data_IF_645942894530
#
_entry.id   IF_645942894530
#
_cell.length_a   1.000
_cell.length_b   1.000
_cell.length_c   1.000
_cell.angle_alpha   90.00
_cell.angle_beta   90.00
_cell.angle_gamma   90.00
#
_symmetry.space_group_name_H-M   'P 1'
#
loop_
_entity.id
_entity.type
_entity.pdbx_description
1 polymer ?
#
# COMPACT_ATOMS: atom_id res chain seq x y z
N UNK A 1 -17.65 5.81 8.89
CA UNK A 1 -17.49 4.92 8.50
C UNK A 1 -15.63 4.38 8.01
N UNK A 2 -15.60 4.14 9.21
CA UNK A 2 -13.70 3.61 8.80
C UNK A 2 -13.31 2.54 8.52
N UNK A 3 -12.55 2.55 7.27
CA UNK A 3 -12.17 1.46 6.86
C UNK A 3 -10.12 1.35 7.08
N UNK A 4 -10.02 -0.23 7.21
CA UNK A 4 -8.35 -0.50 8.08
C UNK A 4 -8.11 -1.10 6.80
N UNK A 5 -6.94 -1.14 5.93
CA UNK A 5 -6.79 -1.61 5.41
C UNK A 5 -5.32 -2.09 5.32
N UNK A 6 -5.17 -3.52 5.55
CA UNK A 6 -3.80 -4.37 6.21
C UNK A 6 -3.42 -5.47 5.25
N UNK A 7 -2.24 -5.94 5.16
CA UNK A 7 -1.58 -6.35 4.52
C UNK A 7 -1.68 -8.03 5.83
N UNK A 8 -2.32 -8.56 5.51
CA UNK A 8 -1.73 -9.55 6.55
C UNK A 8 -0.88 -11.09 5.94
N UNK A 9 -1.05 -12.16 6.74
CA UNK A 9 -0.50 -13.40 6.31
C UNK A 9 -0.95 -14.41 7.12
N UNK A 10 -1.90 -15.39 6.61
CA UNK A 10 -2.34 -16.07 6.94
C UNK A 10 -1.61 -17.38 6.26
N UNK A 11 -1.00 -18.48 7.21
CA UNK A 11 -0.53 -19.35 7.16
C UNK A 11 0.74 -19.38 5.30
N UNK A 12 1.44 -18.56 5.99
CA UNK A 12 2.39 -18.54 4.49
C UNK A 12 3.71 -18.37 5.09
N UNK A 13 4.55 -19.16 4.41
CA UNK A 13 5.74 -18.90 4.49
C UNK A 13 6.74 -17.87 4.09
N UNK A 14 6.03 -16.92 3.46
CA UNK A 14 6.59 -15.22 2.65
C UNK A 14 5.62 -14.35 3.11
N UNK A 15 6.47 -13.48 3.04
CA UNK A 15 5.72 -12.21 3.22
C UNK A 15 4.81 -11.87 2.52
N UNK A 16 3.92 -11.05 3.40
CA UNK A 16 3.00 -10.19 3.03
C UNK A 16 2.17 -10.04 1.47
N UNK A 17 1.31 -11.11 1.21
CA UNK A 17 0.65 -12.20 0.17
C UNK A 17 -0.60 -11.54 -0.03
N UNK A 18 -1.12 -11.10 1.08
CA UNK A 18 -2.68 -11.03 0.50
C UNK A 18 -2.81 -9.62 1.12
N UNK A 19 -3.80 -8.34 0.88
CA UNK A 19 -4.41 -7.62 1.32
C UNK A 19 -5.58 -8.51 1.84
N UNK A 20 -5.90 -7.17 3.39
CA UNK A 20 -7.61 -7.26 3.68
C UNK A 20 -8.24 -6.17 4.06
N UNK A 21 -9.39 -5.86 4.04
CA UNK A 21 -10.02 -4.41 4.43
C UNK A 21 -10.72 -5.19 5.78
N UNK A 22 -11.09 -3.91 6.71
CA UNK A 22 -11.78 -4.15 7.78
C UNK A 22 -12.06 -2.62 8.23
N UNK A 23 -13.94 -2.93 8.80
CA UNK A 23 -14.37 -1.59 8.51
C UNK A 23 -15.42 -1.86 9.75
N UNK A 24 -15.41 -0.34 10.16
CA UNK A 24 -16.38 -0.17 11.45
C UNK A 24 -17.02 1.35 11.35
N UNK A 25 -17.84 1.38 11.81
CA UNK A 25 -18.67 2.85 12.38
C UNK A 25 -17.94 3.66 13.30
N UNK A 26 -17.74 3.25 14.26
CA UNK A 26 -16.91 3.62 15.49
C UNK A 26 -15.51 3.29 15.73
N UNK A 27 -14.42 4.36 15.48
CA UNK A 27 -13.50 4.25 15.59
C UNK A 27 -12.77 4.44 17.25
N UNK A 28 -13.52 4.63 18.00
CA UNK A 28 -13.12 5.10 19.28
C UNK A 28 -13.61 3.83 20.48
N UNK A 29 -14.81 3.06 19.92
CA UNK A 29 -15.32 1.62 20.28
C UNK A 29 -15.38 0.88 19.11
N UNK A 30 -14.03 0.03 18.40
CA UNK A 30 -14.53 -0.54 17.14
C UNK A 30 -14.91 -1.77 17.66
N UNK A 31 -15.67 -2.16 16.47
CA UNK A 31 -16.10 -3.61 16.38
C UNK A 31 -15.96 -3.86 14.62
N UNK A 32 -15.13 -4.09 14.78
CA UNK A 32 -14.43 -4.07 13.32
C UNK A 32 -14.81 -5.54 12.70
N UNK A 33 -15.34 -5.03 11.33
CA UNK A 33 -15.73 -6.07 10.45
C UNK A 33 -15.13 -7.02 9.58
N UNK A 34 -14.78 -7.92 8.99
CA UNK A 34 -14.09 -8.55 7.69
C UNK A 34 -15.31 -7.92 6.78
N UNK A 35 -14.25 -7.12 5.65
CA UNK A 35 -15.15 -7.09 4.30
C UNK A 35 -15.32 -8.20 3.40
N UNK A 36 -16.21 -8.65 3.04
CA UNK A 36 -16.68 -9.78 1.93
C UNK A 36 -16.15 -10.11 1.22
N UNK A 37 -15.36 -9.50 0.32
CA UNK A 37 -14.42 -10.11 -0.19
C UNK A 37 -13.31 -10.30 0.31
N UNK A 38 -12.67 -10.28 0.94
CA UNK A 38 -11.28 -10.28 1.89
C UNK A 38 -10.98 -11.85 1.50
N UNK A 39 -9.68 -11.93 1.27
CA UNK A 39 -8.50 -11.28 0.66
C UNK A 39 -8.95 -10.51 -0.89
N UNK A 40 -8.95 -8.61 -0.39
CA UNK A 40 -9.34 -8.18 -2.15
C UNK A 40 -8.05 -8.23 -2.42
N UNK A 41 -6.78 -8.52 -2.40
CA UNK A 41 -6.22 -9.03 -3.57
C UNK A 41 -5.10 -9.68 -2.69
N UNK A 42 -4.45 -10.94 -3.38
CA UNK A 42 -3.85 -11.97 -3.30
C UNK A 42 -2.95 -11.84 -4.65
N UNK A 43 -1.80 -13.31 -3.86
CA UNK A 43 -1.00 -13.42 -4.84
C UNK A 43 0.15 -13.09 -5.11
N UNK A 44 0.85 -12.04 -5.45
CA UNK A 44 2.23 -11.27 -5.29
C UNK A 44 2.21 -10.57 -4.20
N UNK A 45 3.54 -9.49 -4.46
CA UNK A 45 3.98 -8.88 -3.47
C UNK A 45 4.04 -7.29 -3.32
N UNK A 46 3.10 -7.19 -4.67
CA UNK A 46 2.84 -6.29 -5.04
C UNK A 46 1.27 -5.60 -4.21
N UNK A 47 1.07 -6.18 -3.14
CA UNK A 47 -0.09 -6.03 -1.96
C UNK A 47 0.04 -5.44 -0.47
N UNK A 48 1.18 -5.46 -1.00
CA UNK A 48 1.67 -4.76 0.40
C UNK A 48 1.65 -2.52 0.79
N UNK A 49 0.76 -2.78 1.86
CA UNK A 49 0.59 -1.32 1.62
C UNK A 49 2.13 -0.95 2.39
N UNK A 50 1.99 0.55 1.39
CA UNK A 50 3.35 1.35 1.30
C UNK A 50 2.92 3.06 2.38
N UNK A 51 2.17 2.74 2.54
CA UNK A 51 1.85 3.78 3.49
C UNK A 51 0.16 4.43 3.78
N UNK A 52 0.09 4.86 4.56
CA UNK A 52 -1.58 5.19 4.69
C UNK A 52 -2.13 6.12 3.18
N UNK A 53 -3.68 5.27 2.72
CA UNK A 53 -4.01 6.28 2.04
C UNK A 53 -4.20 7.65 1.75
N UNK A 54 -4.21 8.17 0.53
CA UNK A 54 -3.70 10.24 0.63
C UNK A 54 -4.46 10.04 -0.75
N UNK A 55 -4.88 11.79 -0.91
CA UNK A 55 -5.72 11.69 -1.83
C UNK A 55 -4.88 12.89 -2.74
N UNK A 56 -5.09 12.42 -4.02
CA UNK A 56 -3.84 12.86 -5.37
C UNK A 56 -4.22 13.06 -6.49
N UNK A 57 -4.53 14.15 -7.27
CA UNK A 57 -5.29 14.90 -8.38
C UNK A 57 -6.67 14.29 -7.98
N UNK A 58 -7.61 14.43 -6.89
CA UNK A 58 -8.54 14.39 -6.50
C UNK A 58 -9.13 13.05 -6.35
N UNK A 59 -8.36 11.67 -6.68
CA UNK A 59 -8.33 10.43 -6.48
C UNK A 59 -8.05 9.73 -5.37
N UNK A 60 -8.31 8.77 -4.52
CA UNK A 60 -8.24 8.21 -3.48
C UNK A 60 -6.84 7.22 -4.16
N UNK A 61 -6.16 7.35 -3.32
CA UNK A 61 -4.55 6.55 -3.51
C UNK A 61 -4.19 5.80 -2.13
N UNK A 62 -4.32 4.34 -2.73
CA UNK A 62 -3.71 3.27 -2.16
C UNK A 62 -1.70 3.24 -2.33
N UNK A 63 -0.98 3.50 -1.51
CA UNK A 63 0.39 3.12 -1.90
C UNK A 63 0.32 1.54 -1.54
N UNK A 64 1.36 1.04 -2.59
CA UNK A 64 1.52 -0.32 -2.32
C UNK A 64 2.67 -0.56 -2.80
N UNK A 65 3.74 -1.65 -2.11
CA UNK A 65 5.08 -2.06 -2.65
C UNK A 65 5.03 -2.68 -3.78
N UNK A 66 5.74 -2.26 -4.69
CA UNK A 66 6.25 -3.39 -5.60
C UNK A 66 8.00 -4.17 -5.59
N UNK A 67 7.36 -5.70 -4.72
CA UNK A 67 8.59 -6.06 -4.48
C UNK A 67 8.88 -7.94 -5.15
N UNK A 68 8.37 -7.98 -6.31
CA UNK A 68 8.51 -8.59 -7.67
C UNK A 68 9.81 -8.81 -7.86
N UNK A 69 10.95 -7.88 -8.44
CA UNK A 69 12.26 -8.07 -8.63
C UNK A 69 13.34 -8.29 -7.03
N UNK A 70 12.93 -7.12 -6.04
CA UNK A 70 13.05 -7.24 -4.87
C UNK A 70 12.39 -6.17 -3.54
N UNK A 71 13.09 -6.83 -2.61
CA UNK A 71 12.38 -5.96 -1.73
C UNK A 71 12.44 -4.41 -1.46
N UNK A 72 11.15 -3.61 -1.94
CA UNK A 72 11.26 -2.38 -1.82
C UNK A 72 12.15 -1.95 -3.01
N UNK A 73 11.20 -2.49 -4.03
CA UNK A 73 12.42 -2.36 -5.75
C UNK A 73 11.33 -0.57 -5.57
N UNK A 74 10.05 -0.38 -5.72
CA UNK A 74 9.27 0.84 -6.20
C UNK A 74 7.98 0.39 -5.51
N UNK A 75 7.38 1.71 -5.61
CA UNK A 75 5.95 2.23 -4.81
C UNK A 75 4.86 2.31 -6.30
N UNK A 76 3.71 1.68 -6.21
CA UNK A 76 2.77 1.60 -6.65
C UNK A 76 1.62 2.39 -6.32
N UNK A 77 1.07 3.46 -7.20
CA UNK A 77 0.16 4.24 -6.77
C UNK A 77 -1.38 3.44 -6.94
N UNK A 78 -2.25 3.22 -6.16
CA UNK A 78 -3.49 2.07 -6.98
C UNK A 78 -4.17 3.55 -6.58
N UNK A 79 -5.30 3.97 -7.85
CA UNK A 79 -6.63 4.03 -7.34
C UNK A 79 -7.42 3.57 -6.56
N UNK A 80 -8.12 4.01 -6.01
CA UNK A 80 -9.34 3.01 -5.16
C UNK A 80 -10.55 3.46 -6.11
N UNK A 81 -11.21 2.80 -6.61
CA UNK A 81 -12.63 3.12 -7.52
C UNK A 81 -13.57 2.88 -6.67
N UNK A 82 -13.69 2.09 -5.73
CA UNK A 82 -14.84 1.67 -5.04
C UNK A 82 -14.05 0.77 -3.44
N UNK A 83 -15.01 1.93 -2.45
CA UNK A 83 -14.71 1.52 -1.02
C UNK A 83 -15.87 1.71 -0.22
N UNK A 84 -16.68 0.49 -0.15
CA UNK A 84 -17.79 0.63 0.80
C UNK A 84 -17.67 -0.68 1.53
N UNK A 85 -18.93 -1.06 2.40
CA UNK A 85 -18.61 -2.41 3.30
C UNK A 85 -19.10 -3.22 2.37
N UNK A 86 -19.66 -3.47 1.23
CA UNK A 86 -19.87 -4.81 0.92
C UNK A 86 -18.96 -4.84 -1.16
N UNK A 87 -18.14 -3.56 -1.24
CA UNK A 87 -17.35 -3.89 -2.67
C UNK A 87 -16.12 -2.69 -2.31
N UNK A 88 -15.30 -3.50 -2.97
CA UNK A 88 -13.71 -2.51 -3.29
C UNK A 88 -13.62 -3.04 -4.50
N UNK A 89 -12.72 -2.08 -5.23
CA UNK A 89 -12.38 -2.03 -6.65
C UNK A 89 -10.95 -1.43 -6.12
N UNK A 90 -9.81 -1.22 -7.46
CA UNK A 90 -8.27 -0.99 -7.44
C UNK A 90 -7.83 -0.87 -8.91
N UNK A 91 -7.11 -0.10 -9.32
CA UNK A 91 -6.16 -0.15 -10.68
C UNK A 91 -4.86 0.53 -9.96
N UNK A 92 -4.18 -0.06 -10.98
CA UNK A 92 -3.17 0.51 -11.05
C UNK A 92 -3.02 2.55 -12.04
N UNK A 93 -2.66 3.03 -11.11
CA UNK A 93 -2.59 4.42 -11.66
C UNK A 93 -0.98 5.30 -12.13
N UNK A 94 0.19 4.77 -11.27
CA UNK A 94 1.15 5.25 -11.41
C UNK A 94 2.21 4.44 -10.60
N UNK A 95 3.67 4.33 -11.66
CA UNK A 95 4.59 3.79 -10.86
C UNK A 95 5.70 4.65 -10.26
N UNK A 96 5.99 4.51 -8.95
CA UNK A 96 7.07 5.46 -8.46
C UNK A 96 8.34 5.08 -8.35
N UNK A 97 9.29 5.48 -9.15
CA UNK A 97 10.32 5.24 -9.32
C UNK A 97 11.67 6.01 -8.59
N UNK A 98 12.65 5.36 -7.93
CA UNK A 98 13.36 6.12 -7.00
C UNK A 98 14.89 6.54 -8.14
N UNK A 99 14.48 7.37 -8.79
CA UNK A 99 14.85 8.54 -9.50
C UNK A 99 15.37 9.51 -9.13
N UNK A 100 14.83 10.19 -8.14
CA UNK A 100 15.34 11.44 -7.76
C UNK A 100 16.58 11.92 -7.06
N UNK A 101 17.61 10.43 -7.43
CA UNK A 101 19.13 10.80 -6.98
C UNK A 101 19.57 9.49 -7.66
N UNK A 102 20.93 9.93 -8.33
CA UNK A 102 21.24 8.95 -9.25
C UNK A 102 22.12 7.41 -8.49
N UNK A 103 21.82 7.74 -7.11
CA UNK A 103 22.46 6.50 -6.47
C UNK A 103 21.20 5.59 -5.80
N UNK A 104 20.27 5.56 -6.29
CA UNK A 104 18.83 5.08 -5.45
C UNK A 104 18.09 4.45 -6.42
N UNK A 105 17.95 3.38 -5.20
CA UNK A 105 17.84 1.72 -6.40
C UNK A 105 16.96 1.19 -5.44
N UNK A 106 16.06 1.55 -4.74
CA UNK A 106 14.51 1.21 -4.11
C UNK A 106 13.99 2.54 -3.43
N UNK A 107 12.53 2.46 -3.11
CA UNK A 107 11.76 2.77 -2.22
C UNK A 107 10.63 2.13 -1.81
N UNK A 108 9.99 2.24 -0.59
CA UNK A 108 8.86 1.11 0.10
C UNK A 108 8.28 1.46 0.77
N UNK A 109 8.06 3.01 1.03
CA UNK A 109 7.31 3.60 1.99
C UNK A 109 7.13 4.73 1.94
N UNK A 110 5.86 5.65 1.64
CA UNK A 110 5.41 6.62 0.90
C UNK A 110 4.03 7.43 2.17
N UNK A 111 4.49 8.60 2.74
CA UNK A 111 3.23 8.94 3.70
C UNK A 111 2.97 10.74 2.95
N UNK A 112 1.98 10.88 2.82
CA UNK A 112 1.23 12.86 2.25
C UNK A 112 0.72 13.06 3.25
N UNK A 113 1.08 13.85 4.10
CA UNK A 113 0.59 14.88 4.87
C UNK A 113 0.38 16.00 4.80
N UNK A 114 -0.90 16.93 4.24
CA UNK A 114 -0.23 18.62 3.79
C UNK A 114 -0.06 18.73 2.91
N UNK A 115 1.22 19.40 3.47
CA UNK A 115 2.38 19.69 2.30
C UNK A 115 3.42 19.10 2.36
N UNK A 116 3.54 18.15 3.21
CA UNK A 116 4.41 17.19 3.13
C UNK A 116 4.86 15.93 2.36
N UNK A 117 5.56 15.39 2.15
CA UNK A 117 5.67 14.56 1.89
C UNK A 117 6.77 13.62 1.78
N UNK A 118 7.24 12.43 2.74
CA UNK A 118 8.01 11.24 3.35
C UNK A 118 7.91 9.81 2.43
N UNK A 119 9.09 9.93 2.23
CA UNK A 119 9.68 9.16 1.82
C UNK A 119 10.73 8.38 1.75
N UNK A 120 10.56 6.91 1.82
CA UNK A 120 12.79 6.08 2.24
C UNK A 120 12.87 6.20 0.79
N UNK A 121 14.40 6.04 0.74
CA UNK A 121 15.36 5.70 -0.44
C UNK A 121 16.31 4.28 -0.06
N UNK A 122 16.09 3.31 -0.44
CA UNK A 122 16.96 2.89 -0.68
C UNK A 122 18.75 2.93 -1.62
N UNK A 123 19.60 3.03 -0.83
CA UNK A 123 21.00 3.25 -1.68
C UNK A 123 21.68 1.89 -1.66
N UNK A 124 22.55 1.21 -2.85
CA UNK A 124 23.53 0.02 -2.67
C UNK A 124 25.16 1.43 -2.21
N UNK A 125 25.57 0.61 -1.33
CA UNK A 125 26.65 1.31 -1.26
C UNK A 125 27.90 -0.08 -1.42
N UNK A 126 28.92 0.35 -2.65
CA UNK A 126 29.81 -0.63 -2.70
C UNK A 126 30.89 -0.44 -1.19
N UNK A 127 31.19 -1.31 -0.53
CA UNK A 127 32.26 -1.46 0.55
C UNK A 127 33.47 -0.98 -0.46
N UNK A 128 34.40 -0.14 -0.17
CA UNK A 128 35.53 -0.07 -0.31
C UNK A 128 36.30 -0.98 0.39
#
# INVERSE_FOLDING_TARGET
MWYLLTSTRRNCKKFGDRLDIFFTQDILNPNWQEHPQNPVCKGHQQFRMAGKPFIYKEKLIRPSQDSLKRYGGNIEFKEILELSPTSYKEQLLEVVLPTWNNNDDGCHTINVEHNFVVLDAIRLSVKK
#
